data_IF_955449240046
#
_entry.id   IF_955449240046
#
_cell.length_a   1.000
_cell.length_b   1.000
_cell.length_c   1.000
_cell.angle_alpha   90.00
_cell.angle_beta   90.00
_cell.angle_gamma   90.00
#
_symmetry.space_group_name_H-M   'P 1'
#
loop_
_entity.id
_entity.type
_entity.pdbx_description
1 polymer ?
#
# COMPACT_ATOMS: atom_id res chain seq x y z
N UNK A 1 -20.34 69.76 11.77
CA UNK A 1 -20.02 68.70 10.56
C UNK A 1 -19.79 67.28 10.62
N UNK A 2 -20.52 67.02 10.02
CA UNK A 2 -21.04 65.45 10.29
C UNK A 2 -20.24 64.68 8.97
N UNK A 3 -19.63 63.88 9.06
CA UNK A 3 -19.04 62.63 7.83
C UNK A 3 -19.08 61.45 8.63
N UNK A 4 -20.03 60.87 7.81
CA UNK A 4 -20.25 59.59 7.64
C UNK A 4 -18.99 58.74 6.82
N UNK A 5 -18.46 57.97 7.08
CA UNK A 5 -17.81 56.68 5.88
C UNK A 5 -19.01 56.19 6.18
N UNK A 6 -19.11 55.68 4.68
CA UNK A 6 -20.21 54.94 4.05
C UNK A 6 -19.00 53.78 3.27
N UNK A 7 -18.95 52.22 3.75
CA UNK A 7 -18.10 51.66 3.23
C UNK A 7 -19.06 50.98 2.51
N UNK A 8 -18.89 50.82 1.25
CA UNK A 8 -19.50 49.88 0.56
C UNK A 8 -18.84 48.37 -0.15
N UNK A 9 -19.75 47.80 0.31
CA UNK A 9 -19.30 45.91 -0.33
C UNK A 9 -19.18 45.92 -1.84
N UNK A 10 -18.23 45.64 -2.17
CA UNK A 10 -17.96 45.03 -3.82
C UNK A 10 -18.00 43.53 -3.61
N UNK A 11 -19.34 43.00 -4.13
CA UNK A 11 -19.81 41.66 -4.75
C UNK A 11 -19.03 41.38 -5.95
N UNK A 12 -18.14 40.51 -5.83
CA UNK A 12 -17.19 39.85 -6.84
C UNK A 12 -18.59 38.91 -7.49
N UNK A 13 -18.87 38.76 -8.28
CA UNK A 13 -19.53 38.16 -9.06
C UNK A 13 -18.42 36.86 -9.67
N UNK A 14 -18.15 35.69 -9.25
CA UNK A 14 -17.00 34.72 -9.39
C UNK A 14 -18.55 33.69 -10.33
N UNK A 15 -18.26 33.95 -11.66
CA UNK A 15 -18.80 32.89 -12.44
C UNK A 15 -18.25 31.52 -12.82
N UNK A 16 -18.74 30.64 -11.80
CA UNK A 16 -18.10 29.21 -11.33
C UNK A 16 -18.79 28.87 -12.80
N UNK A 17 -18.27 28.25 -13.86
CA UNK A 17 -18.78 27.69 -15.00
C UNK A 17 -18.97 25.91 -14.36
N UNK A 18 -20.54 26.14 -14.43
CA UNK A 18 -21.26 24.72 -13.93
C UNK A 18 -21.13 24.36 -14.88
N UNK A 19 -20.43 22.75 -15.07
CA UNK A 19 -21.03 22.06 -15.71
C UNK A 19 -22.36 21.07 -15.24
N UNK A 20 -23.35 21.18 -15.84
CA UNK A 20 -24.61 20.80 -15.06
C UNK A 20 -25.23 19.61 -15.93
N UNK A 21 -24.54 18.72 -15.30
CA UNK A 21 -25.52 17.14 -15.70
C UNK A 21 -26.61 16.53 -15.08
N UNK A 22 -27.68 16.56 -15.69
CA UNK A 22 -28.83 16.07 -14.64
C UNK A 22 -29.32 15.15 -15.56
N UNK A 23 -30.29 13.87 -15.05
CA UNK A 23 -30.99 12.87 -15.49
C UNK A 23 -31.81 13.38 -15.80
N UNK A 24 -32.23 13.25 -17.65
CA UNK A 24 -33.07 13.41 -18.46
C UNK A 24 -34.56 12.43 -18.04
N UNK A 25 -35.75 12.73 -17.85
CA UNK A 25 -36.90 12.18 -17.49
C UNK A 25 -38.12 12.47 -18.25
N UNK A 26 -38.46 11.37 -19.30
CA UNK A 26 -39.40 11.16 -20.44
C UNK A 26 -39.64 9.81 -20.91
N UNK A 27 -40.64 9.59 -20.94
CA UNK A 27 -41.66 10.13 -21.90
C UNK A 27 -43.36 10.43 -21.87
N UNK A 28 -43.54 11.62 -21.54
CA UNK A 28 -44.99 12.48 -22.00
C UNK A 28 -45.47 13.54 -21.16
N UNK A 29 -44.72 14.38 -22.45
CA UNK A 29 -44.81 15.72 -22.28
C UNK A 29 -43.80 16.21 -22.12
N UNK A 30 -42.62 15.92 -22.28
CA UNK A 30 -41.28 16.10 -22.23
C UNK A 30 -40.57 17.25 -22.53
N UNK A 31 -40.17 18.02 -22.23
CA UNK A 31 -39.35 19.87 -22.01
C UNK A 31 -38.02 19.00 -22.70
N UNK A 32 -37.28 19.43 -23.87
CA UNK A 32 -35.85 18.93 -24.68
C UNK A 32 -35.09 19.68 -23.46
N UNK A 33 -33.74 18.87 -23.95
CA UNK A 33 -32.73 19.44 -23.37
C UNK A 33 -32.49 21.04 -23.44
N UNK A 34 -32.51 21.44 -24.17
CA UNK A 34 -32.75 23.22 -24.31
C UNK A 34 -34.04 23.68 -23.31
N UNK A 35 -34.86 23.22 -23.01
CA UNK A 35 -36.24 23.83 -22.39
C UNK A 35 -35.88 23.38 -21.02
N UNK A 36 -34.94 22.08 -20.34
CA UNK A 36 -34.11 21.86 -19.04
C UNK A 36 -33.47 23.23 -18.93
N UNK A 37 -32.52 23.41 -20.01
CA UNK A 37 -31.10 24.14 -19.96
C UNK A 37 -32.23 25.52 -19.38
N UNK A 38 -32.98 26.44 -20.03
CA UNK A 38 -34.02 27.33 -20.25
C UNK A 38 -34.33 27.61 -18.48
N UNK A 39 -35.18 26.17 -18.12
CA UNK A 39 -35.73 26.18 -16.54
C UNK A 39 -34.57 26.50 -15.76
N UNK A 40 -33.31 26.47 -15.88
CA UNK A 40 -31.77 26.70 -14.45
C UNK A 40 -31.22 27.77 -15.24
N UNK A 41 -31.45 28.58 -16.41
CA UNK A 41 -31.55 29.55 -17.13
C UNK A 41 -29.94 29.78 -17.22
N UNK A 42 -29.80 28.02 -17.86
CA UNK A 42 -28.52 28.06 -18.41
C UNK A 42 -28.74 28.46 -20.12
N UNK A 43 -27.58 28.41 -21.20
CA UNK A 43 -27.92 29.14 -22.25
C UNK A 43 -28.33 27.56 -23.29
N UNK A 44 -29.45 27.99 -24.07
CA UNK A 44 -30.34 26.85 -24.90
C UNK A 44 -29.44 26.37 -25.95
N UNK A 45 -28.71 26.30 -26.30
CA UNK A 45 -27.93 26.11 -27.36
C UNK A 45 -26.95 25.31 -27.12
N UNK A 46 -26.62 24.42 -28.17
CA UNK A 46 -25.64 22.65 -28.06
C UNK A 46 -25.97 21.81 -27.29
N UNK A 47 -27.00 21.85 -26.27
CA UNK A 47 -27.66 20.69 -25.34
C UNK A 47 -27.59 19.56 -26.79
N UNK A 48 -27.20 18.26 -26.27
CA UNK A 48 -27.59 16.87 -26.62
C UNK A 48 -28.16 16.00 -25.90
N UNK A 49 -29.32 14.91 -26.05
CA UNK A 49 -29.20 13.79 -25.17
C UNK A 49 -28.52 12.93 -25.52
N UNK A 50 -27.85 12.33 -24.12
CA UNK A 50 -26.73 10.97 -24.33
C UNK A 50 -27.41 10.62 -23.68
N UNK A 51 -26.95 8.78 -23.88
CA UNK A 51 -27.20 7.42 -23.31
C UNK A 51 -26.57 7.18 -22.19
N UNK A 52 -26.64 7.25 -20.42
CA UNK A 52 -25.60 6.70 -20.08
C UNK A 52 -26.30 5.72 -19.27
N UNK A 53 -25.66 4.48 -19.97
CA UNK A 53 -25.71 3.08 -18.87
C UNK A 53 -27.50 2.76 -19.13
N UNK A 54 -28.35 3.39 -20.21
CA UNK A 54 -29.31 3.11 -20.36
C UNK A 54 -30.46 4.10 -19.67
N UNK A 55 -29.43 5.07 -19.45
CA UNK A 55 -30.55 6.43 -19.14
C UNK A 55 -30.24 7.97 -19.61
N UNK A 56 -31.17 8.35 -20.25
CA UNK A 56 -30.75 9.46 -21.03
C UNK A 56 -30.65 10.02 -19.85
N UNK A 57 -29.72 11.50 -20.26
CA UNK A 57 -28.78 12.67 -19.96
C UNK A 57 -29.02 13.89 -20.70
N UNK A 58 -28.80 14.82 -20.33
CA UNK A 58 -28.45 16.26 -21.29
C UNK A 58 -27.49 17.08 -20.81
N UNK A 59 -26.56 16.86 -22.07
CA UNK A 59 -25.14 17.71 -21.84
C UNK A 59 -24.76 18.87 -23.24
N UNK A 60 -23.74 19.62 -22.82
CA UNK A 60 -23.82 20.66 -24.13
C UNK A 60 -22.01 20.77 -23.98
N UNK A 61 -21.69 20.51 -25.17
CA UNK A 61 -20.05 20.42 -25.95
C UNK A 61 -19.60 18.97 -26.82
N UNK A 62 -18.39 19.60 -26.77
CA UNK A 62 -17.94 18.81 -28.67
C UNK A 62 -17.02 17.62 -27.99
N UNK A 63 -17.66 17.43 -26.75
CA UNK A 63 -16.55 16.47 -25.77
C UNK A 63 -16.74 14.95 -26.69
N UNK A 64 -15.79 14.10 -27.20
CA UNK A 64 -15.76 12.79 -27.53
C UNK A 64 -15.81 12.33 -25.78
N UNK A 65 -17.33 11.42 -25.53
CA UNK A 65 -17.25 10.67 -24.56
C UNK A 65 -15.90 9.36 -24.44
N UNK A 66 -16.02 9.29 -23.34
CA UNK A 66 -14.54 8.75 -22.98
C UNK A 66 -15.62 7.35 -22.94
N UNK A 67 -14.70 6.22 -23.24
CA UNK A 67 -14.81 5.17 -22.91
C UNK A 67 -14.73 3.97 -21.63
N UNK A 68 -14.20 4.54 -20.57
CA UNK A 68 -13.42 4.71 -19.68
C UNK A 68 -14.25 5.39 -18.40
N UNK A 69 -13.29 5.21 -17.20
CA UNK A 69 -13.39 6.27 -15.97
C UNK A 69 -12.50 7.46 -16.02
N UNK A 70 -14.24 8.08 -15.31
CA UNK A 70 -13.97 9.49 -15.39
C UNK A 70 -13.14 10.17 -14.18
N UNK A 71 -12.40 11.26 -14.73
CA UNK A 71 -11.58 11.58 -13.61
C UNK A 71 -10.87 12.82 -13.65
N UNK A 72 -10.41 13.77 -12.57
CA UNK A 72 -10.06 15.27 -12.30
C UNK A 72 -8.45 14.72 -12.31
N UNK A 73 -8.23 15.69 -13.92
CA UNK A 73 -6.60 16.06 -13.99
C UNK A 73 -6.13 17.24 -12.47
N UNK A 74 -5.22 16.29 -12.07
CA UNK A 74 -4.58 16.88 -11.12
C UNK A 74 -4.08 18.63 -11.38
N UNK A 75 -3.60 18.71 -12.47
CA UNK A 75 -2.47 19.94 -12.65
C UNK A 75 -3.70 20.91 -13.42
N UNK A 76 -4.78 20.91 -13.77
CA UNK A 76 -5.88 21.73 -14.84
C UNK A 76 -7.12 21.49 -14.27
N UNK A 77 -7.30 20.45 -13.09
CA UNK A 77 -8.89 20.50 -12.01
C UNK A 77 -10.00 20.28 -13.21
N UNK A 78 -9.56 19.82 -14.73
CA UNK A 78 -10.79 19.70 -15.62
C UNK A 78 -10.99 18.08 -15.90
N UNK A 79 -11.69 17.81 -15.83
CA UNK A 79 -12.43 16.50 -16.30
C UNK A 79 -11.97 16.04 -17.44
N UNK A 80 -10.95 14.85 -17.47
CA UNK A 80 -10.09 14.41 -18.26
C UNK A 80 -10.03 13.14 -18.76
N UNK A 81 -10.13 12.78 -19.47
CA UNK A 81 -9.48 11.09 -20.08
C UNK A 81 -8.86 10.57 -20.32
N UNK A 82 -7.97 9.80 -20.25
CA UNK A 82 -6.90 9.20 -20.79
C UNK A 82 -7.30 8.84 -22.57
N UNK A 83 -6.43 9.26 -23.41
CA UNK A 83 -6.59 9.04 -25.10
C UNK A 83 -5.59 7.73 -25.12
N UNK A 84 -6.80 6.84 -25.12
CA UNK A 84 -6.53 5.40 -26.21
C UNK A 84 -6.01 5.80 -27.33
N UNK A 85 -5.34 5.00 -28.23
CA UNK A 85 -4.53 3.76 -27.41
C UNK A 85 -3.52 4.26 -26.87
N UNK A 86 -2.58 5.17 -26.65
CA UNK A 86 -1.35 6.08 -26.63
C UNK A 86 -1.09 6.52 -25.20
N UNK A 87 -2.46 6.30 -24.02
CA UNK A 87 -1.91 6.72 -22.60
C UNK A 87 -2.89 5.95 -21.77
N UNK A 88 -2.24 5.77 -21.00
CA UNK A 88 -2.67 4.84 -19.42
C UNK A 88 -3.35 5.42 -18.57
N UNK A 89 -4.37 5.19 -17.96
CA UNK A 89 -4.28 5.59 -16.25
C UNK A 89 -3.31 4.96 -15.53
N UNK A 90 -2.45 5.89 -14.59
CA UNK A 90 -1.07 4.98 -14.16
C UNK A 90 -1.02 5.66 -12.52
N UNK A 91 -1.81 6.63 -12.44
CA UNK A 91 -2.26 6.96 -10.65
C UNK A 91 -3.25 7.54 -10.36
N UNK A 92 -4.22 7.05 -9.60
CA UNK A 92 -5.68 7.42 -9.48
C UNK A 92 -5.61 7.67 -7.50
N UNK A 93 -6.21 8.76 -7.11
CA UNK A 93 -6.53 9.11 -5.87
C UNK A 93 -8.14 9.02 -5.93
N UNK A 94 -8.42 8.01 -5.23
CA UNK A 94 -9.82 7.40 -5.08
C UNK A 94 -10.80 8.48 -4.16
N UNK A 95 -9.84 9.27 -3.59
CA UNK A 95 -11.13 10.06 -2.52
C UNK A 95 -10.94 11.47 -3.21
N UNK A 96 -9.76 11.87 -3.54
CA UNK A 96 -10.29 13.21 -4.63
C UNK A 96 -10.74 13.32 -5.62
N UNK A 97 -10.60 12.20 -6.19
CA UNK A 97 -11.46 11.47 -7.41
C UNK A 97 -10.27 12.41 -8.82
N UNK A 98 -8.70 12.37 -8.00
CA UNK A 98 -8.20 12.37 -9.47
C UNK A 98 -7.51 11.16 -9.74
N UNK A 99 -7.00 11.60 -11.04
CA UNK A 99 -6.15 10.61 -11.56
C UNK A 99 -4.89 11.25 -12.55
N UNK A 100 -3.97 10.44 -12.90
CA UNK A 100 -3.11 10.92 -14.07
C UNK A 100 -2.74 10.32 -15.22
N UNK A 101 -2.40 10.53 -16.81
CA UNK A 101 -2.52 9.69 -17.57
C UNK A 101 -1.24 9.91 -18.33
N UNK A 102 -0.44 8.87 -18.47
CA UNK A 102 0.54 9.18 -18.97
C UNK A 102 0.59 8.25 -20.59
N UNK A 103 1.52 8.58 -21.74
CA UNK A 103 1.95 7.51 -22.30
C UNK A 103 2.28 6.64 -21.84
N UNK A 104 1.91 5.32 -22.51
CA UNK A 104 2.66 3.92 -22.52
C UNK A 104 3.95 3.49 -22.06
N UNK A 105 4.21 2.61 -21.45
CA UNK A 105 5.42 2.90 -20.47
C UNK A 105 6.09 3.72 -19.63
N UNK A 106 5.27 4.87 -19.20
CA UNK A 106 5.52 5.83 -18.30
C UNK A 106 4.90 6.00 -17.05
N UNK A 107 4.95 6.09 -16.20
CA UNK A 107 4.36 5.83 -15.15
C UNK A 107 4.65 7.26 -14.25
N UNK A 108 3.58 7.91 -13.44
CA UNK A 108 3.49 8.77 -13.04
C UNK A 108 4.05 8.73 -11.51
N UNK A 109 5.80 9.45 -11.10
CA UNK A 109 6.04 9.78 -10.44
C UNK A 109 6.29 11.29 -9.79
N UNK A 110 5.69 10.85 -8.10
CA UNK A 110 6.08 12.40 -7.17
C UNK A 110 7.33 11.76 -6.08
N UNK A 111 7.72 12.97 -6.00
CA UNK A 111 8.63 12.69 -4.68
C UNK A 111 7.62 12.54 -3.11
N UNK A 112 7.90 11.49 -2.39
CA UNK A 112 7.36 11.43 -1.02
C UNK A 112 7.47 12.42 0.05
N UNK A 113 6.65 13.50 0.08
CA UNK A 113 6.57 14.38 0.68
C UNK A 113 6.50 16.00 -0.02
N UNK A 114 6.42 15.75 -1.06
CA UNK A 114 5.83 17.24 -2.29
C UNK A 114 4.44 16.89 -2.68
N UNK A 115 4.01 17.49 -2.70
CA UNK A 115 1.90 17.71 -3.53
C UNK A 115 2.32 16.99 -4.40
N UNK A 116 1.46 15.99 -4.51
CA UNK A 116 1.31 15.21 -5.73
C UNK A 116 1.04 15.89 -7.02
N UNK A 117 0.61 17.60 -7.24
CA UNK A 117 0.59 18.45 -8.40
C UNK A 117 1.88 18.36 -9.22
N UNK A 118 3.61 18.18 -8.01
CA UNK A 118 4.54 18.34 -8.90
C UNK A 118 5.52 17.17 -9.04
N UNK A 119 4.13 16.26 -9.94
CA UNK A 119 4.89 14.72 -10.23
C UNK A 119 4.91 15.09 -11.68
N UNK A 120 5.60 13.69 -12.41
CA UNK A 120 5.82 13.98 -13.96
C UNK A 120 5.74 12.50 -14.17
N UNK A 121 5.38 12.23 -15.76
CA UNK A 121 5.61 10.87 -16.40
C UNK A 121 6.94 10.50 -16.94
N UNK A 122 6.90 9.59 -16.18
CA UNK A 122 8.39 8.91 -16.24
C UNK A 122 8.46 7.70 -16.96
N UNK A 123 9.42 7.13 -17.59
CA UNK A 123 9.75 5.65 -18.24
C UNK A 123 9.58 5.12 -16.94
N UNK A 124 8.86 3.64 -16.84
CA UNK A 124 9.32 2.89 -16.14
C UNK A 124 10.55 2.54 -15.58
N UNK A 125 11.00 2.52 -14.71
CA UNK A 125 12.23 2.09 -14.07
C UNK A 125 13.19 3.28 -13.85
N UNK A 126 12.43 4.32 -14.37
CA UNK A 126 12.92 5.76 -13.91
C UNK A 126 12.33 6.34 -12.41
N UNK A 127 13.53 7.55 -11.73
CA UNK A 127 12.92 8.26 -10.66
C UNK A 127 13.33 9.59 -10.86
N UNK A 128 11.99 10.31 -10.30
CA UNK A 128 11.74 11.80 -10.32
C UNK A 128 12.98 12.40 -9.18
N UNK A 129 14.12 13.75 -9.89
CA UNK A 129 14.94 14.35 -9.32
C UNK A 129 15.18 15.58 -9.62
N UNK A 130 14.57 16.73 -8.56
CA UNK A 130 14.12 17.43 -8.89
C UNK A 130 13.64 18.27 -10.54
N UNK A 131 12.55 17.26 -10.53
CA UNK A 131 11.80 17.15 -11.48
C UNK A 131 12.03 17.06 -13.11
N UNK A 132 13.31 16.09 -13.41
CA UNK A 132 13.22 15.62 -14.29
C UNK A 132 13.86 14.55 -13.69
N UNK A 133 13.30 13.94 -15.04
CA UNK A 133 13.39 11.85 -14.93
C UNK A 133 14.72 11.24 -14.78
N UNK A 134 15.40 10.64 -14.12
CA UNK A 134 16.82 10.13 -14.30
C UNK A 134 16.66 8.72 -14.27
N UNK A 135 17.00 7.85 -15.28
CA UNK A 135 17.18 6.29 -15.46
C UNK A 135 17.69 5.81 -14.33
N UNK A 136 17.59 4.79 -13.91
CA UNK A 136 17.77 4.23 -12.98
C UNK A 136 19.44 3.32 -13.31
N UNK A 137 19.85 2.99 -14.58
CA UNK A 137 21.10 2.94 -15.32
C UNK A 137 21.88 4.18 -15.18
N UNK A 138 21.84 5.61 -14.57
CA UNK A 138 22.96 6.47 -14.76
C UNK A 138 23.14 6.66 -13.25
N UNK A 139 23.18 5.47 -12.38
CA UNK A 139 23.09 6.04 -11.22
C UNK A 139 24.62 5.13 -10.93
N UNK A 140 25.85 4.79 -11.82
CA UNK A 140 26.80 4.14 -11.72
C UNK A 140 28.26 4.91 -12.09
N UNK A 141 28.91 5.34 -11.25
CA UNK A 141 30.53 5.58 -11.71
C UNK A 141 31.46 4.04 -11.72
N UNK A 142 31.96 4.03 -13.35
CA UNK A 142 32.44 3.41 -13.89
C UNK A 142 32.71 1.83 -12.85
N UNK A 143 31.95 1.12 -13.53
CA UNK A 143 31.92 -0.37 -12.20
C UNK A 143 32.43 -1.15 -13.66
N UNK A 144 33.88 -1.99 -13.30
CA UNK A 144 34.57 -2.77 -14.01
C UNK A 144 33.27 -3.73 -14.21
N UNK A 145 32.51 -4.31 -15.22
CA UNK A 145 31.93 -5.24 -15.37
C UNK A 145 32.62 -6.32 -15.25
N UNK A 146 32.28 -7.34 -14.43
CA UNK A 146 32.74 -8.95 -14.32
C UNK A 146 32.06 -9.66 -15.78
N UNK A 147 32.86 -10.56 -16.59
CA UNK A 147 32.04 -11.49 -17.43
C UNK A 147 31.30 -12.59 -17.03
N UNK A 148 30.26 -12.84 -17.55
CA UNK A 148 29.31 -13.89 -17.02
C UNK A 148 30.03 -15.12 -16.33
N UNK A 149 29.80 -14.95 -15.23
CA UNK A 149 29.90 -16.25 -14.46
C UNK A 149 31.00 -15.62 -13.21
N UNK A 150 31.29 -14.38 -13.16
CA UNK A 150 32.08 -13.78 -12.30
C UNK A 150 31.47 -12.91 -11.20
N UNK A 151 31.91 -12.67 -10.03
CA UNK A 151 31.88 -11.39 -9.44
C UNK A 151 32.61 -10.72 -9.02
N UNK A 152 32.42 -9.05 -8.80
CA UNK A 152 33.48 -8.39 -8.12
C UNK A 152 34.01 -8.31 -6.63
N UNK A 153 34.96 -8.65 -6.66
CA UNK A 153 35.55 -8.70 -4.85
C UNK A 153 36.82 -8.65 -4.61
N UNK A 154 37.16 -7.43 -4.31
CA UNK A 154 38.47 -5.98 -4.02
C UNK A 154 39.05 -6.34 -5.50
N UNK A 155 38.09 -5.34 -6.11
CA UNK A 155 38.37 -4.75 -7.74
C UNK A 155 39.03 -6.06 -8.94
N UNK A 156 39.04 -7.38 -8.36
CA UNK A 156 39.12 -8.37 -8.87
C UNK A 156 37.92 -9.00 -9.04
N UNK A 157 37.75 -9.51 -10.59
CA UNK A 157 36.89 -10.48 -10.59
C UNK A 157 37.23 -12.08 -10.43
N UNK A 158 36.52 -12.74 -9.89
CA UNK A 158 36.46 -14.00 -9.37
C UNK A 158 35.50 -14.71 -9.76
N UNK A 159 35.19 -15.91 -9.97
CA UNK A 159 34.60 -16.97 -10.20
C UNK A 159 33.12 -16.98 -9.21
N UNK A 160 32.04 -17.08 -9.49
CA UNK A 160 30.89 -17.96 -8.99
C UNK A 160 31.47 -19.23 -8.68
N UNK A 161 32.08 -19.62 -7.67
CA UNK A 161 31.83 -20.76 -7.24
C UNK A 161 29.92 -20.72 -6.87
N UNK A 162 29.17 -21.23 -7.77
CA UNK A 162 27.93 -20.71 -7.32
C UNK A 162 27.16 -21.98 -6.32
N UNK A 163 25.80 -21.19 -6.06
CA UNK A 163 24.72 -22.41 -5.41
C UNK A 163 23.94 -22.18 -7.23
N UNK A 164 23.25 -23.41 -7.47
CA UNK A 164 22.64 -24.00 -8.03
C UNK A 164 20.95 -23.32 -7.44
N UNK A 165 19.96 -23.79 -8.00
CA UNK A 165 18.44 -23.16 -7.74
C UNK A 165 18.28 -23.83 -5.96
N UNK A 166 17.76 -22.34 -5.56
CA UNK A 166 17.85 -22.01 -4.02
C UNK A 166 17.22 -23.44 -3.49
N UNK A 167 17.85 -24.54 -2.96
CA UNK A 167 17.62 -25.23 -2.19
C UNK A 167 17.24 -25.59 -1.03
N UNK A 168 16.23 -24.99 -0.64
CA UNK A 168 15.57 -24.82 1.07
C UNK A 168 16.08 -26.22 1.63
N UNK A 169 17.15 -25.60 2.34
CA UNK A 169 17.41 -27.39 3.15
C UNK A 169 18.99 -27.86 3.31
N UNK A 170 20.01 -26.95 2.77
CA UNK A 170 21.57 -27.40 2.53
C UNK A 170 22.92 -26.29 2.10
N UNK A 171 23.24 -25.46 3.04
CA UNK A 171 24.43 -24.47 3.14
C UNK A 171 24.76 -23.46 2.37
N UNK A 172 25.10 -22.28 2.10
CA UNK A 172 26.28 -21.65 3.14
C UNK A 172 25.86 -20.57 3.28
N UNK A 173 26.31 -19.72 4.09
CA UNK A 173 25.95 -18.20 4.79
C UNK A 173 26.05 -17.21 3.78
N UNK A 174 24.20 -16.78 4.01
CA UNK A 174 24.64 -15.04 3.84
C UNK A 174 25.09 -14.19 3.90
N UNK A 175 25.46 -13.49 3.76
CA UNK A 175 26.21 -12.13 3.98
C UNK A 175 25.12 -10.85 4.24
N UNK A 176 25.68 -10.39 5.56
CA UNK A 176 24.75 -9.54 6.13
C UNK A 176 24.61 -8.54 4.94
N UNK A 177 23.36 -7.84 5.09
CA UNK A 177 23.50 -6.72 4.00
C UNK A 177 24.13 -5.83 4.50
N UNK A 178 24.30 -5.13 3.02
CA UNK A 178 25.62 -3.98 3.12
C UNK A 178 24.93 -2.79 3.28
N UNK A 179 24.12 -2.30 3.88
CA UNK A 179 22.70 -1.24 3.93
C UNK A 179 21.64 -1.82 5.42
N UNK A 180 22.09 -1.15 6.17
CA UNK A 180 20.57 -0.76 7.03
C UNK A 180 19.16 -1.03 6.62
N UNK A 181 19.30 -0.39 5.74
CA UNK A 181 17.87 0.32 5.10
C UNK A 181 17.39 -1.59 4.15
N UNK A 182 17.83 -2.62 3.73
CA UNK A 182 17.60 -3.56 3.33
C UNK A 182 17.27 -4.75 4.15
N UNK A 183 15.92 -5.52 4.28
CA UNK A 183 15.59 -6.43 5.18
C UNK A 183 15.70 -7.72 4.20
N UNK A 184 16.16 -8.88 4.29
CA UNK A 184 16.14 -10.11 3.57
C UNK A 184 15.00 -10.81 4.35
N UNK A 185 14.32 -11.65 4.39
CA UNK A 185 13.68 -13.11 4.64
C UNK A 185 14.66 -13.63 5.30
N UNK A 186 14.12 -14.06 6.16
CA UNK A 186 14.67 -15.28 7.26
C UNK A 186 14.50 -16.45 6.76
N UNK A 187 15.64 -17.26 6.52
CA UNK A 187 15.60 -18.62 6.07
C UNK A 187 15.76 -19.68 7.30
N UNK A 188 14.58 -20.52 7.35
CA UNK A 188 14.69 -21.68 7.77
C UNK A 188 16.21 -22.39 7.77
N UNK A 189 16.77 -23.74 8.58
CA UNK A 189 17.49 -24.29 8.53
C UNK A 189 17.71 -26.04 9.08
N UNK A 190 17.22 -26.83 8.35
CA UNK A 190 17.62 -28.12 9.25
C UNK A 190 15.86 -28.05 10.38
N UNK A 191 16.11 -28.09 11.11
CA UNK A 191 14.79 -28.08 12.53
C UNK A 191 14.33 -26.60 13.03
N UNK A 192 15.06 -25.51 12.34
CA UNK A 192 14.76 -24.00 12.81
C UNK A 192 13.66 -23.24 11.73
N UNK A 193 13.21 -22.54 12.14
CA UNK A 193 12.32 -21.57 11.64
C UNK A 193 13.00 -20.33 10.83
N UNK A 194 14.38 -20.31 11.16
CA UNK A 194 14.98 -19.21 10.94
C UNK A 194 14.66 -17.88 11.72
N UNK A 195 13.50 -17.65 12.66
CA UNK A 195 12.90 -16.31 13.32
C UNK A 195 13.90 -16.82 14.85
N UNK A 196 13.93 -15.66 15.42
CA UNK A 196 14.10 -15.45 17.14
C UNK A 196 13.50 -15.11 17.80
N UNK A 197 13.07 -15.80 18.88
CA UNK A 197 12.23 -14.72 19.93
C UNK A 197 13.32 -13.51 20.82
N UNK A 198 12.28 -12.65 20.61
CA UNK A 198 12.74 -10.92 21.13
C UNK A 198 13.24 -10.43 19.87
N UNK A 199 13.12 -10.84 18.90
CA UNK A 199 13.31 -10.08 17.07
C UNK A 199 12.02 -9.27 16.97
N UNK A 200 12.19 -8.63 15.73
CA UNK A 200 11.12 -7.88 15.60
C UNK A 200 11.12 -8.22 13.46
N UNK A 201 9.94 -8.79 12.97
CA UNK A 201 10.18 -8.81 11.67
C UNK A 201 8.32 -8.44 11.19
N UNK A 202 8.81 -8.01 9.73
CA UNK A 202 7.63 -7.39 8.71
C UNK A 202 7.25 -9.09 8.21
N UNK A 203 6.05 -9.41 8.22
CA UNK A 203 5.28 -9.97 7.52
C UNK A 203 4.69 -9.92 6.52
N UNK A 204 5.33 -10.51 5.37
CA UNK A 204 4.96 -10.49 3.82
C UNK A 204 4.32 -11.83 3.36
N UNK A 205 3.14 -11.58 2.26
CA UNK A 205 3.15 -12.78 1.40
C UNK A 205 3.57 -12.99 0.20
N UNK A 206 3.68 -14.17 -0.60
CA UNK A 206 4.38 -14.61 -1.66
C UNK A 206 3.67 -13.59 -2.28
N UNK A 207 3.22 -12.51 -2.93
CA UNK A 207 2.55 -11.81 -3.80
C UNK A 207 3.29 -10.23 -3.45
N UNK A 208 3.87 -9.98 -2.85
CA UNK A 208 4.78 -9.07 -1.97
C UNK A 208 3.82 -8.02 -0.89
N UNK A 209 3.00 -8.24 -0.74
CA UNK A 209 2.00 -7.68 0.02
C UNK A 209 2.12 -7.76 1.44
N UNK A 210 1.97 -7.01 2.42
CA UNK A 210 2.56 -7.05 4.00
C UNK A 210 1.23 -7.58 4.49
N UNK A 211 1.13 -8.50 5.67
CA UNK A 211 0.38 -8.08 6.72
C UNK A 211 0.14 -6.67 7.43
N UNK A 212 -0.55 -6.41 7.16
CA UNK A 212 -1.70 -4.99 7.36
C UNK A 212 -2.58 -4.93 8.38
N UNK A 213 -3.02 -3.60 8.74
CA UNK A 213 -4.28 -3.63 9.63
C UNK A 213 -5.30 -2.96 8.49
N UNK A 214 -6.66 -3.27 9.16
CA UNK A 214 -7.67 -2.24 8.48
C UNK A 214 -7.47 -0.59 9.02
N UNK A 215 -8.18 -0.04 8.34
CA UNK A 215 -8.40 1.53 9.05
C UNK A 215 -8.87 1.42 10.08
N UNK A 216 -9.79 0.78 10.75
CA UNK A 216 -10.24 0.63 11.73
C UNK A 216 -9.59 0.08 13.03
N UNK A 217 -7.92 -0.76 12.50
CA UNK A 217 -7.28 -1.64 13.01
C UNK A 217 -7.65 -2.64 14.06
N UNK A 218 -8.94 -3.18 13.77
CA UNK A 218 -9.47 -4.50 14.32
C UNK A 218 -8.83 -5.58 13.99
N UNK A 219 -8.36 -5.28 12.90
CA UNK A 219 -8.22 -6.88 11.77
C UNK A 219 -7.07 -6.64 11.12
N UNK A 220 -6.39 -7.97 11.63
CA UNK A 220 -5.23 -7.63 9.83
C UNK A 220 -6.08 -8.11 8.63
N UNK A 221 -5.22 -7.79 7.61
CA UNK A 221 -5.75 -8.23 6.12
C UNK A 221 -4.31 -8.20 5.88
N UNK A 222 -4.58 -8.76 4.55
CA UNK A 222 -3.05 -8.63 3.01
C UNK A 222 -3.16 -7.34 2.28
N UNK A 223 -1.87 -6.59 2.55
CA UNK A 223 -1.92 -5.40 2.11
C UNK A 223 -2.86 -4.45 2.63
N UNK A 224 -2.64 -4.31 4.16
CA UNK A 224 -3.70 -3.35 4.87
C UNK A 224 -3.40 -1.97 4.69
N UNK A 225 -4.28 -1.13 5.20
CA UNK A 225 -3.95 0.21 4.92
C UNK A 225 -2.92 0.97 5.78
N UNK A 226 -2.67 0.32 7.37
CA UNK A 226 -1.33 0.77 8.08
C UNK A 226 -0.26 -0.65 7.81
N UNK A 227 0.90 -0.57 6.91
CA UNK A 227 1.65 -1.39 7.07
C UNK A 227 3.14 -1.16 7.55
N UNK A 228 4.13 -1.81 6.76
CA UNK A 228 5.19 -2.09 8.41
C UNK A 228 5.17 -2.13 9.26
N UNK A 229 4.53 -2.87 9.86
CA UNK A 229 3.91 -3.32 11.57
C UNK A 229 4.59 -4.21 11.58
N UNK A 230 5.99 -4.14 12.68
CA UNK A 230 6.77 -4.91 13.35
C UNK A 230 6.03 -5.60 14.09
N UNK A 231 6.11 -7.04 14.09
CA UNK A 231 5.86 -7.96 15.00
C UNK A 231 6.96 -8.93 15.71
N UNK A 232 7.13 -8.54 16.71
CA UNK A 232 8.47 -9.02 18.01
C UNK A 232 7.96 -10.74 17.82
N UNK A 233 8.35 -11.97 18.01
CA UNK A 233 8.50 -13.13 18.13
C UNK A 233 8.60 -13.13 19.83
N UNK A 234 7.48 -13.91 20.41
CA UNK A 234 7.82 -13.52 22.18
C UNK A 234 7.63 -15.28 22.51
N UNK A 235 8.19 -16.18 23.52
CA UNK A 235 8.02 -16.98 23.84
C UNK A 235 6.82 -17.33 24.13
N UNK A 236 6.17 -16.35 25.62
CA UNK A 236 4.48 -16.30 25.48
C UNK A 236 4.43 -14.83 25.59
N UNK A 237 2.88 -14.79 25.92
CA UNK A 237 2.62 -13.45 26.02
C UNK A 237 3.35 -12.60 27.27
N UNK A 238 4.17 -13.28 28.25
CA UNK A 238 5.11 -12.45 29.47
C UNK A 238 5.96 -12.75 29.46
N UNK A 239 7.19 -13.46 28.04
CA UNK A 239 8.14 -13.53 27.79
C UNK A 239 8.63 -13.54 26.07
N UNK A 240 9.31 -11.80 26.30
CA UNK A 240 9.56 -11.47 24.91
C UNK A 240 10.84 -10.86 24.80
N UNK A 241 11.89 -11.60 25.57
CA UNK A 241 13.38 -11.34 25.70
C UNK A 241 13.73 -11.89 24.60
N UNK A 242 15.23 -11.48 24.46
CA UNK A 242 16.33 -11.98 23.56
C UNK A 242 16.04 -13.80 23.52
N UNK A 243 15.95 -14.40 22.52
CA UNK A 243 16.43 -15.83 23.03
C UNK A 243 16.75 -16.68 21.74
N UNK A 244 16.34 -17.82 21.82
CA UNK A 244 16.94 -18.87 20.64
C UNK A 244 15.96 -18.56 19.25
N UNK A 245 16.62 -18.87 18.33
CA UNK A 245 16.02 -19.56 16.91
C UNK A 245 15.04 -20.92 17.40
N UNK A 246 13.86 -20.08 17.09
CA UNK A 246 12.64 -21.17 16.64
C UNK A 246 12.90 -22.46 16.49
N UNK A 247 12.73 -23.56 16.88
CA UNK A 247 12.52 -24.47 16.19
C UNK A 247 11.21 -25.13 15.88
N UNK A 248 11.23 -25.92 14.58
CA UNK A 248 10.14 -26.47 14.26
C UNK A 248 9.47 -27.63 15.14
N UNK A 249 7.96 -27.23 15.16
CA UNK A 249 6.85 -27.76 16.26
C UNK A 249 7.16 -26.98 17.81
N UNK A 250 7.84 -26.16 17.66
CA UNK A 250 7.84 -24.69 19.07
C UNK A 250 6.75 -24.28 18.75
N UNK A 251 5.90 -23.38 19.93
CA UNK A 251 4.83 -22.11 19.43
C UNK A 251 5.46 -21.12 20.03
N UNK A 252 5.02 -20.38 19.51
CA UNK A 252 5.43 -18.73 19.61
C UNK A 252 4.09 -17.88 19.60
N UNK A 253 4.63 -16.21 19.67
CA UNK A 253 3.94 -15.58 19.88
C UNK A 253 3.70 -14.58 18.72
N UNK A 254 3.00 -13.53 18.75
CA UNK A 254 3.67 -12.38 17.71
C UNK A 254 2.72 -10.94 18.43
N UNK A 255 3.33 -10.47 18.85
CA UNK A 255 3.26 -8.90 19.59
C UNK A 255 3.79 -8.08 18.15
N UNK A 256 2.62 -7.30 18.39
CA UNK A 256 2.70 -6.18 17.62
C UNK A 256 3.13 -4.86 18.27
N UNK A 257 4.32 -4.18 17.67
CA UNK A 257 4.89 -3.48 18.22
C UNK A 257 4.46 -1.63 17.72
N UNK A 258 3.58 -1.47 16.96
CA UNK A 258 2.92 -0.62 16.52
C UNK A 258 1.56 -0.05 17.38
N UNK A 259 0.52 -1.06 18.00
CA UNK A 259 -0.63 -0.90 18.99
C UNK A 259 -1.60 -0.10 18.08
N UNK A 260 -2.60 0.06 18.68
CA UNK A 260 -3.62 1.13 18.21
C UNK A 260 -3.57 2.24 17.72
N UNK A 261 -3.94 2.73 16.28
CA UNK A 261 -3.60 4.37 15.72
C UNK A 261 -4.49 5.30 16.61
N UNK A 262 -5.83 5.11 17.13
CA UNK A 262 -6.27 5.85 18.02
C UNK A 262 -5.69 5.77 19.65
N UNK A 263 -4.55 4.90 19.86
CA UNK A 263 -3.83 5.04 21.36
C UNK A 263 -2.77 5.44 21.11
N UNK A 264 -2.66 6.78 22.00
CA UNK A 264 -1.82 7.85 21.77
C UNK A 264 -0.51 7.15 22.51
N UNK A 265 -0.69 5.97 23.36
CA UNK A 265 0.79 5.03 23.96
C UNK A 265 1.18 4.11 23.20
N UNK A 266 0.26 3.61 21.92
CA UNK A 266 0.96 3.05 21.54
C UNK A 266 1.02 1.52 22.17
N UNK A 267 -0.27 1.43 22.72
CA UNK A 267 0.30 -0.07 23.67
C UNK A 267 -0.03 -1.02 22.82
N UNK A 268 1.32 -1.66 23.29
CA UNK A 268 1.45 -2.63 22.16
C UNK A 268 0.76 -4.53 22.47
N UNK A 269 0.08 -4.99 21.76
CA UNK A 269 -0.87 -6.32 21.83
C UNK A 269 -0.12 -7.25 20.89
N UNK A 270 -1.48 -8.08 20.80
CA UNK A 270 -1.16 -9.59 20.13
C UNK A 270 -1.92 -9.60 18.89
N UNK A 271 -1.65 -10.46 18.13
CA UNK A 271 -2.20 -11.17 17.20
C UNK A 271 -3.08 -12.02 17.53
N UNK A 272 -3.88 -12.59 17.95
CA UNK A 272 -4.85 -13.28 17.68
C UNK A 272 -4.97 -14.62 17.04
N UNK A 273 -5.27 -15.84 16.78
CA UNK A 273 -5.42 -16.79 16.13
C UNK A 273 -7.18 -17.40 15.39
N UNK A 274 -7.64 -16.40 15.29
CA UNK A 274 -8.96 -16.91 15.05
C UNK A 274 -9.20 -17.59 13.35
N UNK A 275 -9.79 -18.41 13.13
CA UNK A 275 -9.76 -19.81 12.41
C UNK A 275 -11.45 -20.01 11.92
N UNK A 276 -11.47 -21.02 11.10
CA UNK A 276 -12.37 -21.07 9.97
C UNK A 276 -13.30 -19.81 9.29
N UNK A 277 -12.63 -19.01 9.10
CA UNK A 277 -13.05 -17.78 8.46
C UNK A 277 -13.34 -16.73 9.08
N UNK A 278 -13.18 -16.55 10.75
CA UNK A 278 -13.18 -15.35 11.55
C UNK A 278 -11.65 -14.43 11.11
N UNK A 279 -12.05 -13.65 11.30
CA UNK A 279 -10.50 -12.38 10.87
C UNK A 279 -9.96 -12.59 12.07
N UNK A 280 -8.73 -12.51 11.70
CA UNK A 280 -7.36 -12.58 12.75
C UNK A 280 -7.16 -10.85 13.07
N UNK A 281 -7.44 -10.57 14.47
CA UNK A 281 -7.58 -9.43 14.81
C UNK A 281 -6.20 -9.10 16.26
N UNK A 282 -5.90 -7.63 16.79
CA UNK A 282 -5.55 -7.60 17.66
C UNK A 282 -6.46 -7.33 18.69
N UNK A 283 -5.23 -7.88 19.81
CA UNK A 283 -5.79 -7.97 21.16
C UNK A 283 -4.81 -7.33 22.12
N UNK A 284 -5.76 -6.93 22.90
CA UNK A 284 -4.95 -6.16 24.67
C UNK A 284 -4.81 -7.29 25.42
N UNK A 285 -6.12 -8.17 24.98
CA UNK A 285 -6.33 -9.78 26.41
C UNK A 285 -4.95 -10.85 26.06
N UNK A 286 -3.62 -11.12 26.62
CA UNK A 286 -2.69 -12.01 26.86
C UNK A 286 -3.37 -13.47 26.44
N UNK A 287 -4.67 -13.70 26.55
CA UNK A 287 -5.30 -14.83 27.00
C UNK A 287 -5.97 -15.34 25.23
N UNK A 288 -6.10 -14.43 24.59
CA UNK A 288 -6.73 -14.37 23.80
C UNK A 288 -5.39 -14.05 22.55
N UNK A 289 -4.19 -14.38 22.85
CA UNK A 289 -3.38 -14.11 22.23
C UNK A 289 -2.96 -15.64 21.16
N UNK A 290 -2.66 -15.15 19.68
CA UNK A 290 -2.78 -16.25 18.82
C UNK A 290 -1.37 -17.48 19.35
N UNK A 291 -1.69 -18.75 19.51
CA UNK A 291 -0.50 -19.58 19.50
C UNK A 291 -0.15 -20.34 18.38
N UNK A 292 1.11 -19.60 17.64
CA UNK A 292 1.79 -19.76 16.11
C UNK A 292 2.86 -20.90 16.41
N UNK A 293 3.30 -21.94 15.02
CA UNK A 293 3.90 -22.66 14.78
C UNK A 293 4.58 -22.59 13.36
N UNK A 294 5.21 -23.16 12.24
CA UNK A 294 5.37 -23.12 11.56
C UNK A 294 6.43 -24.40 10.86
N UNK A 295 6.48 -24.12 9.52
CA UNK A 295 7.29 -24.90 8.85
C UNK A 295 8.12 -24.46 7.63
N UNK A 296 9.54 -24.61 7.58
CA UNK A 296 9.94 -23.93 6.94
C UNK A 296 10.02 -24.21 5.14
N UNK A 297 9.67 -23.48 4.53
CA UNK A 297 9.31 -23.40 3.03
C UNK A 297 10.02 -22.44 2.19
N UNK A 298 9.79 -22.55 0.56
CA UNK A 298 10.01 -21.58 -0.58
C UNK A 298 8.89 -21.34 -1.10
N UNK A 299 8.89 -20.22 -0.95
CA UNK A 299 8.02 -19.32 -1.89
C UNK A 299 8.35 -18.15 -3.08
N UNK A 300 8.04 -18.23 -4.30
CA UNK A 300 8.69 -17.82 -4.91
C UNK A 300 10.15 -17.06 -5.49
N UNK A 301 10.49 -18.36 -5.03
CA UNK A 301 12.86 -18.62 -4.79
C UNK A 301 12.30 -17.70 -4.08
N UNK A 302 11.84 -17.28 -3.43
CA UNK A 302 12.55 -16.82 -1.61
C UNK A 302 11.86 -17.72 -0.62
N UNK A 303 12.87 -17.45 0.91
CA UNK A 303 12.45 -18.29 2.60
C UNK A 303 11.48 -17.66 2.78
N UNK A 304 10.07 -18.91 3.20
CA UNK A 304 9.38 -18.13 3.89
C UNK A 304 9.17 -19.31 4.93
N UNK A 305 7.79 -19.29 5.64
CA UNK A 305 7.74 -20.17 6.87
C UNK A 305 5.70 -20.28 6.18
N UNK A 306 5.78 -21.52 6.20
CA UNK A 306 3.90 -22.19 6.25
C UNK A 306 3.70 -21.56 7.62
N UNK A 307 3.16 -20.80 8.03
CA UNK A 307 2.55 -20.22 9.52
C UNK A 307 0.98 -20.64 10.02
N UNK A 308 1.59 -21.72 10.85
CA UNK A 308 0.61 -22.56 11.23
C UNK A 308 -0.42 -21.78 12.33
N UNK A 309 -1.43 -22.21 12.87
CA UNK A 309 -2.26 -21.47 14.08
C UNK A 309 -4.07 -21.70 13.96
N UNK A 310 -4.82 -21.28 14.93
CA UNK A 310 -5.88 -22.07 15.67
C UNK A 310 -5.29 -22.90 15.91
N UNK A 311 -6.76 -23.58 16.88
CA UNK A 311 -6.73 -24.81 17.50
C UNK A 311 -6.59 -25.72 16.78
N UNK A 312 -6.27 -25.84 15.50
CA UNK A 312 -6.11 -27.22 15.10
C UNK A 312 -5.01 -26.79 14.10
N UNK A 313 -4.15 -25.83 14.15
CA UNK A 313 -3.32 -25.69 13.92
C UNK A 313 -2.68 -25.72 12.04
N UNK A 314 -3.85 -24.90 12.15
CA UNK A 314 -4.48 -25.01 10.34
C UNK A 314 -3.39 -23.94 9.50
N UNK A 315 -3.21 -24.34 8.68
CA UNK A 315 -2.60 -22.83 7.46
C UNK A 315 -3.50 -21.79 7.51
N UNK A 316 -2.90 -20.24 7.53
CA UNK A 316 -2.87 -18.89 7.17
C UNK A 316 -3.80 -19.24 5.59
N UNK A 317 -4.05 -18.00 5.62
CA UNK A 317 -4.88 -17.44 3.89
C UNK A 317 -6.09 -16.57 4.02
N UNK A 318 -6.69 -15.80 2.81
CA UNK A 318 -7.31 -14.93 2.64
C UNK A 318 -8.54 -15.34 3.28
N UNK A 319 -9.39 -14.86 4.49
CA UNK A 319 -10.86 -15.14 4.39
C UNK A 319 -11.68 -13.63 3.99
N UNK A 320 -12.76 -13.92 4.01
CA UNK A 320 -13.93 -12.68 3.61
C UNK A 320 -13.52 -11.26 4.21
N UNK A 321 -13.64 -10.20 2.92
CA UNK A 321 -14.49 -9.77 1.73
C UNK A 321 -13.41 -9.87 0.61
N UNK A 322 -13.68 -10.65 -0.44
CA UNK A 322 -12.87 -10.81 -1.58
C UNK A 322 -12.06 -9.17 -2.05
N UNK A 323 -12.49 -8.53 -1.76
CA UNK A 323 -11.79 -6.95 -2.10
C UNK A 323 -10.65 -6.71 -1.19
N UNK A 324 -11.04 -6.99 0.06
CA UNK A 324 -9.24 -6.39 0.98
C UNK A 324 -9.41 -7.86 1.94
N UNK A 325 -9.27 -9.09 1.88
CA UNK A 325 -9.33 -10.18 2.26
C UNK A 325 -8.71 -10.13 3.62
N UNK A 326 -9.66 -9.92 4.66
CA UNK A 326 -8.74 -11.01 6.22
C UNK A 326 -8.01 -11.80 6.03
N UNK A 327 -7.34 -12.01 7.03
CA UNK A 327 -6.29 -13.38 7.01
C UNK A 327 -7.21 -14.30 8.38
N UNK A 328 -7.18 -15.41 8.13
CA UNK A 328 -7.89 -16.19 8.70
C UNK A 328 -7.06 -17.86 9.14
N UNK A 329 -7.57 -18.36 10.16
CA UNK A 329 -6.44 -19.75 9.89
C UNK A 329 -7.34 -21.14 9.27
N UNK A 330 -7.70 -21.98 8.95
CA UNK A 330 -8.05 -22.98 8.44
C UNK A 330 -7.81 -24.56 8.57
N UNK A 331 -8.70 -25.28 8.96
CA UNK A 331 -8.08 -26.52 9.81
C UNK A 331 -7.60 -27.59 8.80
N UNK A 332 -7.53 -26.75 7.94
CA UNK A 332 -6.57 -27.63 6.56
C UNK A 332 -5.23 -27.50 6.50
N UNK A 333 -4.40 -27.96 7.00
CA UNK A 333 -2.65 -27.14 6.92
C UNK A 333 -2.02 -27.18 5.42
N UNK A 334 -3.30 -27.64 4.39
CA UNK A 334 -2.39 -27.35 3.48
C UNK A 334 -3.14 -26.37 2.73
N UNK A 335 -3.97 -25.76 3.53
CA UNK A 335 -3.57 -24.29 2.66
C UNK A 335 -2.58 -23.59 3.09
N UNK A 336 -2.26 -23.01 1.88
CA UNK A 336 -0.98 -22.28 1.99
C UNK A 336 -0.84 -21.04 1.55
N UNK A 337 -0.86 -19.98 2.05
CA UNK A 337 -0.14 -18.38 1.71
C UNK A 337 1.18 -18.80 2.64
N UNK A 338 2.11 -18.94 2.23
CA UNK A 338 3.51 -18.84 2.70
C UNK A 338 3.93 -17.23 3.55
N UNK A 339 4.48 -16.65 4.25
CA UNK A 339 4.61 -16.03 4.95
C UNK A 339 6.38 -15.70 5.24
N UNK A 340 6.97 -14.39 4.88
CA UNK A 340 8.35 -13.95 4.42
C UNK A 340 8.29 -13.13 6.21
N UNK A 341 9.16 -13.75 6.61
CA UNK A 341 9.59 -12.93 7.87
C UNK A 341 10.93 -12.24 7.24
N UNK A 342 11.04 -10.80 7.21
CA UNK A 342 11.68 -9.72 7.20
C UNK A 342 12.40 -9.25 8.37
N UNK A 343 13.81 -9.27 9.12
CA UNK A 343 14.23 -8.81 10.34
C UNK A 343 14.19 -7.45 10.12
N UNK A 344 14.04 -6.62 11.08
CA UNK A 344 13.61 -4.87 11.52
C UNK A 344 13.99 -4.88 12.73
N UNK A 345 14.54 -3.53 13.07
CA UNK A 345 14.37 -3.61 14.37
C UNK A 345 13.33 -3.30 15.28
N UNK A 346 12.96 -3.49 16.27
CA UNK A 346 12.12 -3.33 17.57
C UNK A 346 11.32 -2.09 17.23
N UNK A 347 10.35 -1.85 17.41
CA UNK A 347 9.82 -0.46 17.42
C UNK A 347 10.05 0.13 19.51
N UNK A 348 10.63 0.28 20.09
CA UNK A 348 11.35 0.56 21.39
C UNK A 348 11.04 2.10 21.74
N UNK A 349 10.53 2.75 20.67
CA UNK A 349 10.19 4.41 20.69
C UNK A 349 9.45 4.59 21.60
N UNK A 350 9.32 4.65 22.75
CA UNK A 350 9.27 5.39 23.86
C UNK A 350 8.40 7.14 23.81
N UNK A 351 7.24 7.04 23.30
CA UNK A 351 6.92 8.81 22.82
C UNK A 351 7.67 9.44 23.93
N UNK A 352 8.32 10.32 24.33
CA UNK A 352 8.85 10.80 25.81
C UNK A 352 7.26 11.84 25.58
N UNK A 353 7.02 11.50 26.96
CA UNK A 353 5.68 12.73 27.37
C UNK A 353 6.19 13.81 27.25
N UNK A 354 5.74 14.35 26.64
CA UNK A 354 5.90 15.71 25.91
C UNK A 354 7.61 16.14 25.77
N UNK A 355 7.79 15.48 24.55
CA UNK A 355 8.41 16.33 23.74
C UNK A 355 7.81 17.90 22.91
N UNK A 356 7.94 18.66 24.03
CA UNK A 356 7.45 20.09 23.17
C UNK A 356 7.76 20.71 21.83
N UNK A 357 6.85 20.01 20.39
CA UNK A 357 6.72 20.67 19.75
C UNK A 357 6.78 22.41 19.67
N UNK A 358 7.78 22.63 19.87
CA UNK A 358 8.14 24.07 19.58
C UNK A 358 7.18 24.89 18.67
N UNK A 359 6.00 25.17 18.65
CA UNK A 359 5.35 25.88 17.38
C UNK A 359 6.10 26.41 16.72
N UNK A 360 7.47 26.82 16.46
CA UNK A 360 8.04 27.92 16.03
C UNK A 360 8.69 27.03 14.72
N UNK A 361 8.35 25.81 14.29
CA UNK A 361 8.44 25.84 12.87
C UNK A 361 7.52 25.80 11.95
N UNK A 362 7.88 27.34 11.19
CA UNK A 362 6.94 28.27 10.05
C UNK A 362 7.11 27.40 8.88
N UNK A 363 6.14 26.58 8.17
CA UNK A 363 6.25 26.50 6.96
C UNK A 363 6.57 27.12 5.76
#
# INVERSE_FOLDING_TARGET
MRLFLISALSQVFTVLSQQAQAPYQGPQGSLGCEDYARQKGMPTDGWKVIDDAGHPKCSRGSQEFCHGVEYIDIHNQNDMCCREPTEDVTWIDKIAKSAKCCTKNHVWIFDKGVDPTQGACCTAGSYLENGQCTPLSDLTPSRVDCPPGLYMQDDKCVPVTGPGPVQCGNGNGRVEPSSPCTSYPVCGRGKYLGIKYGHCYILSFSDGLQLGTTRDNNQYVKGGFFNDIPFKVCNSTTDCSLGKTVEMGESFYLQDQQGRYNDPQGTKGWIDNAYNGAHIGFTLDANSAGTFGGVPTCAGGECAIQLLGGPNKGGISPACPTATPGVSFYANPKIRDPVRFSEVTCDDYEVPPTSGISPNVQY
#
